data_IF_498220519391
#
_entry.id   IF_498220519391
#
_cell.length_a   1.000
_cell.length_b   1.000
_cell.length_c   1.000
_cell.angle_alpha   90.00
_cell.angle_beta   90.00
_cell.angle_gamma   90.00
#
_symmetry.space_group_name_H-M   'P 1'
#
loop_
_entity.id
_entity.type
_entity.pdbx_description
1 polymer ?
#
# COMPACT_ATOMS: atom_id res chain seq x y z
N UNK A 1 12.07 -19.13 5.87
CA UNK A 1 12.77 -17.96 6.70
C UNK A 1 12.87 -17.17 5.33
N UNK A 2 13.69 -17.23 4.47
CA UNK A 2 13.83 -16.12 3.67
C UNK A 2 12.40 -15.27 2.91
N UNK A 3 12.05 -16.23 2.92
CA UNK A 3 10.51 -15.67 2.88
C UNK A 3 9.49 -14.69 3.65
N UNK A 4 9.92 -14.33 4.67
CA UNK A 4 9.51 -13.51 5.60
C UNK A 4 10.06 -12.11 5.23
N UNK A 5 11.79 -11.75 5.01
CA UNK A 5 11.91 -11.01 4.41
C UNK A 5 11.47 -10.65 3.00
N UNK A 6 11.13 -11.72 1.95
CA UNK A 6 11.02 -11.13 0.83
C UNK A 6 9.47 -10.83 0.58
N UNK A 7 9.00 -11.01 1.68
CA UNK A 7 7.45 -10.85 2.18
C UNK A 7 7.35 -9.11 2.39
N UNK A 8 8.00 -8.37 3.54
CA UNK A 8 8.45 -7.30 4.12
C UNK A 8 8.90 -6.62 2.93
N UNK A 9 9.94 -6.82 1.90
CA UNK A 9 10.35 -6.31 1.10
C UNK A 9 9.33 -5.72 0.20
N UNK A 10 8.31 -6.90 -0.49
CA UNK A 10 6.96 -6.65 -1.36
C UNK A 10 6.03 -5.53 -0.39
N UNK A 11 6.37 -5.62 0.77
CA UNK A 11 4.99 -4.97 1.65
C UNK A 11 5.80 -2.95 1.18
N UNK A 12 6.96 -3.40 1.86
CA UNK A 12 7.57 -1.83 1.70
C UNK A 12 7.64 -1.47 0.58
N UNK A 13 7.97 -2.02 -1.14
CA UNK A 13 8.22 -1.71 -1.96
C UNK A 13 6.64 -0.95 -2.55
N UNK A 14 5.54 -1.89 -2.21
CA UNK A 14 3.73 -1.22 -2.26
C UNK A 14 3.82 0.19 -1.50
N UNK A 15 4.14 0.38 -0.20
CA UNK A 15 4.33 1.20 0.40
C UNK A 15 4.95 2.70 -0.35
N UNK A 16 6.08 2.44 -0.67
CA UNK A 16 7.22 3.61 -0.98
C UNK A 16 6.80 4.09 -2.87
N UNK A 17 6.20 3.03 -3.53
CA UNK A 17 6.35 3.18 -4.65
C UNK A 17 5.87 2.29 -5.84
N UNK A 18 4.43 2.45 -6.14
CA UNK A 18 3.70 1.84 -6.81
C UNK A 18 4.25 0.88 -8.12
N UNK A 19 5.39 2.24 -8.59
CA UNK A 19 6.14 1.63 -10.05
C UNK A 19 6.70 0.64 -9.50
N UNK A 20 7.83 0.37 -8.31
CA UNK A 20 9.11 -0.06 -8.28
C UNK A 20 7.92 -1.73 -7.58
N UNK A 21 6.58 -1.10 -6.64
CA UNK A 21 6.04 -2.11 -6.43
C UNK A 21 5.52 -3.26 -7.88
N UNK A 22 5.41 -2.70 -8.58
CA UNK A 22 5.16 -3.19 -10.04
C UNK A 22 6.09 -4.02 -10.47
N UNK A 23 7.58 -3.43 -10.76
CA UNK A 23 8.57 -4.34 -10.68
C UNK A 23 9.25 -5.58 -10.46
N UNK A 24 9.13 -4.85 -8.97
CA UNK A 24 9.03 -6.55 -7.79
C UNK A 24 8.22 -7.48 -7.39
N UNK A 25 7.01 -7.31 -7.66
CA UNK A 25 5.73 -8.38 -7.63
C UNK A 25 5.97 -8.74 -9.52
N UNK A 26 5.93 -8.05 -9.96
CA UNK A 26 6.18 -9.54 -11.58
C UNK A 26 7.40 -9.87 -11.57
N UNK A 27 8.46 -9.30 -10.98
CA UNK A 27 9.53 -10.91 -10.73
C UNK A 27 9.53 -11.73 -9.88
N UNK A 28 8.76 -11.47 -8.47
CA UNK A 28 8.64 -12.51 -7.72
C UNK A 28 7.82 -13.11 -8.42
N UNK A 29 6.85 -12.83 -9.27
CA UNK A 29 5.26 -13.77 -9.53
C UNK A 29 6.06 -14.93 -10.39
N UNK A 30 7.04 -14.35 -11.37
CA UNK A 30 7.53 -14.69 -12.97
C UNK A 30 8.47 -15.94 -12.67
N UNK A 31 9.56 -15.80 -11.14
CA UNK A 31 10.47 -16.75 -10.82
C UNK A 31 10.15 -17.33 -9.15
N UNK A 32 9.33 -17.07 -9.18
CA UNK A 32 9.19 -17.79 -7.86
C UNK A 32 7.85 -19.19 -7.89
N UNK A 33 8.11 -20.08 -7.69
CA UNK A 33 6.17 -20.81 -7.08
C UNK A 33 5.87 -21.28 -6.22
N UNK A 34 6.26 -20.32 -5.03
CA UNK A 34 6.13 -20.09 -3.58
C UNK A 34 4.62 -19.28 -3.70
N UNK A 35 3.99 -19.89 -3.66
CA UNK A 35 2.04 -19.40 -3.32
C UNK A 35 2.24 -18.51 -1.88
N UNK A 36 2.65 -18.26 -1.07
CA UNK A 36 2.72 -17.63 -0.04
C UNK A 36 3.11 -16.23 -0.49
N UNK A 37 4.35 -16.10 -1.63
CA UNK A 37 4.85 -14.45 -1.78
C UNK A 37 3.94 -14.25 -2.59
N UNK A 38 3.27 -15.29 -3.79
CA UNK A 38 2.78 -14.74 -4.82
C UNK A 38 0.74 -14.42 -4.25
N UNK A 39 0.78 -15.13 -3.20
CA UNK A 39 -0.68 -14.17 -2.06
C UNK A 39 -0.31 -12.61 -1.36
N UNK A 40 0.95 -12.66 -1.58
CA UNK A 40 1.45 -11.49 -0.51
C UNK A 40 1.79 -10.21 -1.80
N UNK A 41 1.88 -10.47 -2.77
CA UNK A 41 2.15 -9.44 -3.73
C UNK A 41 1.04 -9.33 -4.52
N UNK A 42 -0.22 -10.27 -4.59
CA UNK A 42 -1.69 -9.78 -4.33
C UNK A 42 -2.33 -9.10 -3.77
N UNK A 43 -1.92 -9.05 -2.22
CA UNK A 43 -2.45 -8.43 -1.43
C UNK A 43 -2.37 -7.06 -1.34
N UNK A 44 -0.63 -7.33 -0.89
CA UNK A 44 -0.11 -5.76 -1.61
C UNK A 44 -0.73 -5.17 -2.81
N UNK A 45 -0.98 -5.47 -3.70
CA UNK A 45 -1.39 -5.05 -5.23
C UNK A 45 -3.24 -4.60 -4.59
N UNK A 46 -3.80 -4.75 -3.76
CA UNK A 46 -5.04 -5.00 -3.73
C UNK A 46 -5.01 -3.79 -2.94
N UNK A 47 -4.47 -3.58 -1.76
CA UNK A 47 -4.22 -2.26 -0.96
C UNK A 47 -3.11 -1.58 -1.53
N UNK A 48 -2.78 -1.30 -2.52
CA UNK A 48 -2.15 -0.64 -3.12
C UNK A 48 -3.05 0.27 -4.27
N UNK A 49 -3.97 -0.35 -4.63
CA UNK A 49 -4.79 0.12 -5.73
C UNK A 49 -6.41 0.46 -5.20
N UNK A 50 -6.10 -0.11 -3.62
CA UNK A 50 -7.58 0.81 -3.38
C UNK A 50 -6.90 2.45 -2.50
N UNK A 51 -5.64 2.31 -2.29
CA UNK A 51 -5.07 3.55 -1.59
C UNK A 51 -4.94 4.41 -2.86
N UNK A 52 -4.26 4.36 -4.21
CA UNK A 52 -3.97 4.96 -5.09
C UNK A 52 -5.95 5.51 -5.84
N UNK A 53 -7.11 4.57 -5.92
CA UNK A 53 -8.28 5.09 -5.87
C UNK A 53 -8.69 5.68 -5.15
N UNK A 54 -8.29 6.08 -4.10
CA UNK A 54 -9.04 6.97 -2.91
C UNK A 54 -8.52 8.67 -3.17
N UNK A 55 -7.03 8.19 -3.03
CA UNK A 55 -6.26 9.69 -3.79
C UNK A 55 -6.73 10.11 -4.67
N UNK A 56 -6.61 9.23 -5.87
CA UNK A 56 -7.13 9.66 -7.32
C UNK A 56 -8.91 10.51 -7.21
N UNK A 57 -9.45 9.91 -6.82
CA UNK A 57 -10.88 10.29 -6.36
C UNK A 57 -11.10 11.89 -5.52
N UNK A 58 -10.06 12.35 -4.73
CA UNK A 58 -9.80 13.41 -4.10
C UNK A 58 -8.73 14.15 -4.51
N UNK A 59 -8.07 13.67 -5.83
CA UNK A 59 -7.38 14.45 -6.99
C UNK A 59 -8.69 14.96 -8.04
N UNK A 60 -9.15 14.78 -8.27
CA UNK A 60 -10.13 14.59 -9.25
C UNK A 60 -11.55 15.98 -8.62
N UNK A 61 -11.15 15.34 -7.33
CA UNK A 61 -12.35 16.69 -6.44
C UNK A 61 -11.73 17.59 -6.48
N UNK A 62 -10.59 17.47 -5.76
CA UNK A 62 -9.96 19.02 -6.00
C UNK A 62 -9.92 19.67 -7.66
N UNK A 63 -9.35 19.04 -8.36
CA UNK A 63 -9.43 19.55 -10.02
C UNK A 63 -10.84 20.00 -10.17
N UNK A 64 -11.70 19.22 -10.31
CA UNK A 64 -12.63 19.78 -10.70
C UNK A 64 -13.56 21.61 -10.08
N UNK A 65 -13.13 20.87 -8.43
CA UNK A 65 -13.16 22.04 -7.64
C UNK A 65 -12.65 23.72 -8.05
N UNK A 66 -10.97 23.45 -8.13
CA UNK A 66 -10.77 24.37 -8.59
C UNK A 66 -11.25 24.68 -10.31
N UNK A 67 -11.73 24.11 -11.28
CA UNK A 67 -12.20 24.11 -12.70
C UNK A 67 -13.30 25.01 -12.63
N UNK A 68 -14.36 24.59 -11.40
CA UNK A 68 -15.79 25.30 -11.81
C UNK A 68 -15.45 26.72 -11.19
N UNK A 69 -14.58 26.55 -9.92
CA UNK A 69 -14.70 28.20 -9.51
C UNK A 69 -13.42 28.88 -9.47
N UNK A 70 -12.76 29.07 -10.36
CA UNK A 70 -11.06 29.17 -10.46
C UNK A 70 -10.21 29.42 -9.46
N UNK A 71 -10.80 28.92 -8.53
CA UNK A 71 -10.12 28.67 -7.29
C UNK A 71 -11.04 27.68 -6.40
N UNK A 72 -10.40 27.10 -5.57
CA UNK A 72 -11.21 25.65 -4.83
C UNK A 72 -11.28 26.82 -3.37
N UNK A 73 -12.40 26.64 -2.62
CA UNK A 73 -13.30 27.72 -1.59
C UNK A 73 -12.42 26.95 -0.16
N UNK A 74 -11.70 27.98 0.77
CA UNK A 74 -11.36 27.44 1.57
C UNK A 74 -12.10 25.99 2.75
N UNK A 75 -13.37 26.23 2.83
CA UNK A 75 -13.76 25.24 3.20
C UNK A 75 -13.57 24.04 2.35
N UNK A 76 -13.65 23.93 0.99
CA UNK A 76 -13.31 22.79 -0.05
C UNK A 76 -12.06 22.03 0.21
N UNK A 77 -11.16 23.13 0.26
CA UNK A 77 -9.38 22.60 0.79
C UNK A 77 -8.80 21.86 2.00
N UNK A 78 -9.71 22.74 2.62
CA UNK A 78 -9.55 22.13 3.92
C UNK A 78 -10.46 20.55 4.68
N UNK A 79 -10.93 21.00 3.81
CA UNK A 79 -11.90 18.89 3.62
C UNK A 79 -10.87 18.34 3.05
N UNK A 80 -10.62 18.69 1.53
CA UNK A 80 -9.84 17.24 0.86
C UNK A 80 -8.40 17.23 1.82
N UNK A 81 -7.48 18.56 2.43
CA UNK A 81 -6.53 18.04 3.24
C UNK A 81 -6.43 17.10 4.11
N UNK A 82 -7.67 17.41 4.92
CA UNK A 82 -8.06 16.75 6.25
C UNK A 82 -8.24 14.94 5.82
N UNK A 83 -9.06 14.53 4.12
CA UNK A 83 -9.26 13.60 4.20
C UNK A 83 -8.25 13.02 3.05
N UNK A 84 -7.10 13.64 2.87
CA UNK A 84 -5.52 13.39 2.43
C UNK A 84 -5.03 12.79 3.67
N UNK A 85 -5.00 13.69 4.31
CA UNK A 85 -4.60 13.19 5.42
C UNK A 85 -4.63 12.02 6.51
N UNK A 86 -6.14 12.01 6.06
CA UNK A 86 -6.72 10.45 6.87
C UNK A 86 -6.16 9.40 5.74
N UNK A 87 -6.35 9.51 5.03
CA UNK A 87 -6.17 8.52 3.91
C UNK A 87 -4.82 8.06 4.06
N UNK A 88 -3.82 8.68 3.99
CA UNK A 88 -2.16 8.73 3.97
C UNK A 88 -1.97 7.69 5.64
N UNK A 89 -2.65 8.61 6.72
CA UNK A 89 -2.62 7.74 8.04
C UNK A 89 -2.88 6.74 8.01
N UNK A 90 -4.11 6.19 7.15
CA UNK A 90 -4.83 4.77 7.16
C UNK A 90 -3.73 3.66 6.55
N UNK A 91 -2.97 4.48 5.61
CA UNK A 91 -2.11 3.66 4.41
C UNK A 91 -1.03 3.17 5.28
N UNK A 92 -0.45 4.31 6.23
CA UNK A 92 0.64 3.96 7.34
C UNK A 92 0.11 2.53 8.19
N UNK A 93 -0.97 2.96 8.74
CA UNK A 93 -1.24 1.85 9.51
C UNK A 93 -1.82 0.80 9.54
N UNK A 94 -2.06 0.36 7.95
CA UNK A 94 -2.66 -0.63 7.28
C UNK A 94 -1.05 -1.21 7.15
N UNK A 95 -0.02 -1.02 6.14
CA UNK A 95 1.30 -1.53 6.08
C UNK A 95 1.89 -1.88 7.02
N UNK A 96 1.90 -1.08 8.08
CA UNK A 96 2.40 -1.14 9.60
C UNK A 96 1.83 -2.37 9.87
N UNK A 97 0.41 -3.14 10.16
CA UNK A 97 0.03 -3.47 10.19
C UNK A 97 0.29 -5.26 9.90
N UNK A 98 0.39 -5.01 8.10
CA UNK A 98 0.53 -6.27 7.58
C UNK A 98 2.18 -6.59 7.50
N UNK A 99 3.17 -5.61 7.83
CA UNK A 99 4.46 -5.99 8.07
C UNK A 99 4.76 -6.63 9.48
N UNK A 100 4.07 -6.05 10.19
CA UNK A 100 3.84 -7.14 11.73
C UNK A 100 3.59 -8.25 11.72
N UNK A 101 2.32 -8.52 10.97
CA UNK A 101 2.11 -10.03 10.60
C UNK A 101 2.39 -10.62 10.42
N UNK A 102 3.47 -10.44 9.29
CA UNK A 102 4.37 -11.31 8.70
C UNK A 102 5.50 -11.51 9.86
N UNK A 103 6.33 -10.53 10.29
CA UNK A 103 7.04 -10.92 10.98
C UNK A 103 6.87 -11.87 12.03
N UNK A 104 5.84 -11.51 12.77
CA UNK A 104 4.93 -12.50 13.92
C UNK A 104 4.98 -14.07 13.69
N UNK A 105 4.73 -13.72 11.88
CA UNK A 105 3.97 -15.04 11.46
C UNK A 105 5.76 -15.64 11.04
N UNK A 106 6.61 -15.34 11.26
CA UNK A 106 8.14 -15.56 10.46
C UNK A 106 9.16 -15.96 11.60
N UNK A 107 8.71 -15.10 12.82
CA UNK A 107 9.12 -15.38 13.83
C UNK A 107 8.59 -16.90 14.79
N UNK A 108 7.71 -17.36 14.74
CA UNK A 108 6.74 -17.86 14.78
C UNK A 108 7.02 -19.26 14.15
N UNK A 109 7.26 -19.30 13.35
CA UNK A 109 7.42 -20.37 12.08
C UNK A 109 9.19 -20.89 12.75
N UNK A 110 10.00 -20.35 13.14
CA UNK A 110 11.35 -20.07 13.70
C UNK A 110 11.76 -21.05 14.91
N UNK A 111 10.47 -20.55 15.65
CA UNK A 111 10.57 -20.99 16.89
C UNK A 111 9.78 -22.73 17.10
N UNK A 112 9.05 -22.94 16.28
CA UNK A 112 8.27 -24.20 15.80
C UNK A 112 9.36 -25.13 15.33
N UNK A 113 10.71 -24.49 14.21
CA UNK A 113 11.11 -25.35 13.68
C UNK A 113 12.93 -25.27 14.47
N UNK A 114 12.18 -24.98 15.90
CA UNK A 114 13.94 -25.28 16.76
C UNK A 114 13.57 -26.50 17.97
#
# INVERSE_FOLDING_TARGET
MNNMWKKIFILLSGYVNFIAFAVVGGIVCYKTEDEELKKTVKLTLIVSLIFLGLLAILAIYNYIGGMFNGYISSAAYDAYSIMKSIILIAEIVVYAVLIIMELVKGLSKKEENN
#
